data_IF_440370542134
#
_entry.id   IF_440370542134
#
_cell.length_a   1.000
_cell.length_b   1.000
_cell.length_c   1.000
_cell.angle_alpha   90.00
_cell.angle_beta   90.00
_cell.angle_gamma   90.00
#
_symmetry.space_group_name_H-M   'P 1'
#
loop_
_entity.id
_entity.type
_entity.pdbx_description
1 polymer ?
#
# COMPACT_ATOMS: atom_id res chain seq x y z
N UNK A 1 -19.69 16.00 -33.26
CA UNK A 1 -19.94 14.90 -32.05
C UNK A 1 -18.95 16.17 -30.72
N UNK A 2 -19.57 16.11 -29.86
CA UNK A 2 -19.19 16.56 -28.61
C UNK A 2 -18.09 15.65 -28.10
N UNK A 3 -16.70 16.04 -28.16
CA UNK A 3 -15.53 15.64 -27.63
C UNK A 3 -16.13 14.46 -26.49
N UNK A 4 -15.67 13.20 -26.76
CA UNK A 4 -16.17 12.19 -25.43
C UNK A 4 -15.67 12.54 -24.25
N UNK A 5 -16.23 12.64 -23.10
CA UNK A 5 -15.55 12.46 -21.78
C UNK A 5 -15.05 11.27 -21.27
N UNK A 6 -13.99 11.36 -20.56
CA UNK A 6 -13.54 9.76 -19.97
C UNK A 6 -14.67 9.12 -18.95
N UNK A 7 -14.88 8.26 -18.86
CA UNK A 7 -16.07 7.92 -17.85
C UNK A 7 -15.74 7.44 -16.57
N UNK A 8 -14.03 6.42 -16.11
CA UNK A 8 -13.71 6.01 -15.89
C UNK A 8 -12.20 5.71 -15.31
N UNK A 9 -11.49 6.34 -14.34
CA UNK A 9 -10.19 6.03 -14.77
C UNK A 9 -9.49 4.87 -13.29
N UNK A 10 -8.95 4.10 -13.37
CA UNK A 10 -8.09 3.44 -12.79
C UNK A 10 -7.09 3.67 -12.18
N UNK A 11 -6.35 4.26 -11.02
CA UNK A 11 -5.16 4.45 -10.61
C UNK A 11 -4.56 3.36 -9.85
N UNK A 12 -4.51 1.96 -10.94
CA UNK A 12 -3.78 0.86 -10.10
C UNK A 12 -2.11 0.62 -10.22
N UNK A 13 -1.58 1.26 -11.01
CA UNK A 13 -0.15 0.99 -10.74
C UNK A 13 0.71 1.19 -9.74
N UNK A 14 1.53 0.34 -9.07
CA UNK A 14 2.24 0.30 -7.54
C UNK A 14 3.65 -0.07 -7.36
N UNK A 15 4.31 -0.17 -6.86
CA UNK A 15 5.82 -0.92 -6.54
C UNK A 15 5.62 -0.91 -5.04
N UNK A 16 6.29 -1.89 -4.62
CA UNK A 16 6.69 -1.65 -2.72
C UNK A 16 7.78 -2.05 -2.73
N UNK A 17 8.70 -2.86 -3.49
CA UNK A 17 10.16 -2.89 -2.98
C UNK A 17 10.94 -1.56 -3.40
N UNK A 18 11.95 -1.20 -2.34
CA UNK A 18 12.60 -1.71 -1.40
C UNK A 18 11.89 -1.73 -0.05
N UNK A 19 11.18 -3.36 0.65
CA UNK A 19 10.53 -2.64 2.09
C UNK A 19 11.53 -3.51 3.24
N UNK A 20 11.16 -3.25 4.37
CA UNK A 20 12.35 -3.61 5.52
C UNK A 20 12.68 -2.69 6.71
N UNK A 21 13.48 -3.01 7.57
CA UNK A 21 13.71 -2.02 9.06
C UNK A 21 13.69 -0.30 7.87
N UNK A 22 12.85 0.17 8.91
CA UNK A 22 13.95 1.89 8.35
C UNK A 22 14.75 2.25 8.49
N UNK A 23 15.32 1.77 9.63
CA UNK A 23 16.99 2.05 9.05
C UNK A 23 18.14 1.71 8.05
N UNK A 24 17.14 0.77 7.57
CA UNK A 24 17.90 0.21 5.99
C UNK A 24 18.13 0.57 4.84
N UNK A 25 17.03 1.88 4.70
CA UNK A 25 16.34 2.61 4.00
C UNK A 25 17.22 3.72 3.54
N UNK A 26 17.62 4.23 2.17
CA UNK A 26 17.94 5.73 1.63
C UNK A 26 16.78 5.99 1.59
N UNK A 27 16.77 7.94 1.79
CA UNK A 27 16.12 8.77 0.86
C UNK A 27 15.45 8.55 -0.46
N UNK A 28 16.40 8.22 -1.10
CA UNK A 28 16.64 7.22 -2.23
C UNK A 28 15.24 6.38 -2.79
N UNK A 29 15.22 5.05 -2.05
CA UNK A 29 14.44 4.28 -2.45
C UNK A 29 13.03 4.79 -1.36
N UNK A 30 12.79 5.92 -0.92
CA UNK A 30 11.47 6.60 -0.52
C UNK A 30 11.29 6.91 -1.73
N UNK A 31 12.16 7.70 -2.06
CA UNK A 31 11.85 8.82 -3.61
C UNK A 31 11.43 7.86 -4.64
N UNK A 32 12.20 6.85 -4.87
CA UNK A 32 11.76 5.64 -5.93
C UNK A 32 10.55 5.18 -6.15
N UNK A 33 9.33 4.65 -4.73
CA UNK A 33 8.08 4.63 -4.85
C UNK A 33 7.33 5.39 -4.39
N UNK A 34 8.17 6.08 -3.84
CA UNK A 34 6.98 7.79 -3.87
C UNK A 34 6.51 8.30 -5.34
N UNK A 35 7.42 8.13 -6.21
CA UNK A 35 7.33 8.65 -7.32
C UNK A 35 6.40 7.57 -8.25
N UNK A 36 6.00 6.47 -8.02
CA UNK A 36 5.53 5.62 -8.82
C UNK A 36 4.28 5.62 -8.31
N UNK A 37 3.75 5.52 -6.69
CA UNK A 37 2.52 5.34 -6.47
C UNK A 37 1.97 6.30 -5.49
N UNK A 38 2.35 7.40 -5.13
CA UNK A 38 2.16 8.86 -4.88
C UNK A 38 1.88 9.83 -6.41
N UNK A 39 3.12 9.81 -6.84
CA UNK A 39 3.28 11.25 -7.58
C UNK A 39 2.45 10.64 -9.17
N UNK A 40 3.16 9.10 -9.09
CA UNK A 40 2.18 9.08 -10.29
C UNK A 40 0.74 8.62 -10.49
N UNK A 41 0.14 8.77 -9.46
CA UNK A 41 -1.06 9.19 -9.41
C UNK A 41 -1.99 10.13 -9.71
N UNK A 42 -1.21 11.28 -8.95
CA UNK A 42 -1.27 12.44 -8.58
C UNK A 42 -1.63 13.10 -9.82
N UNK A 43 -0.31 12.77 -10.75
CA UNK A 43 -0.26 13.68 -12.28
C UNK A 43 -0.93 12.90 -12.98
N UNK A 44 -0.87 11.47 -13.16
CA UNK A 44 -2.27 11.32 -14.53
C UNK A 44 -3.69 11.51 -14.08
N UNK A 45 -4.10 11.58 -12.59
CA UNK A 45 -5.53 12.21 -12.41
C UNK A 45 -5.86 13.27 -12.49
N UNK A 46 -4.63 14.29 -12.16
CA UNK A 46 -5.15 15.88 -12.78
C UNK A 46 -4.97 16.12 -14.34
N UNK A 47 -4.12 15.19 -14.68
CA UNK A 47 -4.20 15.35 -16.31
C UNK A 47 -5.67 15.01 -17.09
N UNK A 48 -6.14 13.70 -16.53
CA UNK A 48 -7.66 13.47 -17.11
C UNK A 48 -8.95 14.41 -16.43
N UNK A 49 -8.46 15.10 -15.41
CA UNK A 49 -9.85 15.58 -14.47
C UNK A 49 -10.38 16.35 -15.23
N UNK A 50 -10.02 17.11 -16.32
CA UNK A 50 -10.99 17.92 -17.33
C UNK A 50 -12.07 17.12 -18.24
N UNK A 51 -11.37 15.40 -18.58
CA UNK A 51 -12.46 14.52 -19.28
C UNK A 51 -13.04 13.90 -18.70
N UNK A 52 -12.89 13.75 -16.93
CA UNK A 52 -14.06 13.03 -15.85
C UNK A 52 -14.99 14.24 -15.72
N UNK A 53 -14.48 15.21 -15.75
CA UNK A 53 -15.28 16.78 -15.32
C UNK A 53 -16.56 16.65 -16.30
N UNK A 54 -15.99 16.37 -17.66
CA UNK A 54 -16.77 16.66 -18.82
C UNK A 54 -18.22 15.19 -18.57
N UNK A 55 -17.60 14.50 -18.65
CA UNK A 55 -18.19 13.05 -18.61
C UNK A 55 -18.88 12.75 -16.57
N UNK A 56 -18.74 13.50 -15.91
CA UNK A 56 -19.53 13.96 -14.52
C UNK A 56 -18.58 11.93 -14.11
N UNK A 57 -17.55 11.62 -14.57
CA UNK A 57 -17.11 9.95 -14.48
C UNK A 57 -16.62 9.38 -13.01
N UNK A 58 -15.86 8.88 -12.99
CA UNK A 58 -15.02 8.19 -12.22
C UNK A 58 -14.21 7.64 -11.56
N UNK A 59 -13.11 8.14 -10.41
CA UNK A 59 -11.64 7.77 -10.03
C UNK A 59 -12.13 7.03 -9.11
N UNK A 60 -10.85 5.57 -9.28
CA UNK A 60 -10.74 4.52 -8.85
C UNK A 60 -9.69 4.79 -8.22
N UNK A 61 -8.83 4.62 -7.11
CA UNK A 61 -7.17 5.08 -6.10
C UNK A 61 -7.54 3.24 -5.35
N UNK A 62 -5.98 2.76 -6.22
CA UNK A 62 -5.98 1.34 -5.13
C UNK A 62 -5.08 1.81 -4.19
N UNK A 63 -5.45 2.34 -2.97
CA UNK A 63 -4.38 2.21 -1.85
C UNK A 63 -4.25 0.51 -1.11
N UNK A 64 -3.93 0.85 -0.29
CA UNK A 64 -3.82 -1.02 0.67
C UNK A 64 -4.48 -0.54 2.34
N UNK A 65 -4.37 -1.79 2.79
CA UNK A 65 -4.60 -1.96 4.08
C UNK A 65 -3.53 -0.96 5.16
N UNK A 66 -2.04 -1.25 4.03
CA UNK A 66 -0.69 -0.19 4.90
C UNK A 66 -1.00 1.27 4.60
N UNK A 67 -2.10 1.49 3.54
CA UNK A 67 -2.60 2.63 3.76
C UNK A 67 -3.24 3.15 4.90
N UNK A 68 -3.63 2.51 5.92
CA UNK A 68 -4.10 2.78 7.39
C UNK A 68 -3.60 2.34 8.52
N UNK A 69 -2.96 1.29 8.13
CA UNK A 69 -1.98 0.39 9.30
C UNK A 69 -0.73 0.45 8.74
N UNK A 70 0.61 1.65 9.22
CA UNK A 70 2.19 0.77 8.99
C UNK A 70 2.60 -0.01 9.78
N UNK A 71 2.93 -1.28 8.28
CA UNK A 71 3.50 -2.31 9.09
C UNK A 71 5.29 -2.97 8.61
N UNK A 72 5.63 -1.88 7.82
CA UNK A 72 7.14 -1.83 7.61
C UNK A 72 7.41 -0.50 6.94
N UNK A 73 8.69 -0.93 7.23
CA UNK A 73 9.30 0.40 6.37
C UNK A 73 9.45 0.60 5.15
N UNK A 74 10.24 2.09 4.30
CA UNK A 74 10.54 2.12 2.98
C UNK A 74 8.88 2.81 2.71
N UNK A 75 9.16 3.08 1.36
CA UNK A 75 8.33 3.64 0.88
C UNK A 75 7.07 3.86 0.44
N UNK A 76 6.63 2.13 0.82
CA UNK A 76 5.21 1.80 0.24
C UNK A 76 3.94 2.22 1.30
N UNK A 77 4.45 2.14 2.78
CA UNK A 77 3.25 2.57 3.40
C UNK A 77 2.80 3.85 3.26
N UNK A 78 4.02 4.84 3.10
CA UNK A 78 3.75 6.00 3.07
C UNK A 78 3.34 6.76 1.35
N UNK A 79 3.11 5.94 0.61
CA UNK A 79 2.67 6.00 -0.45
C UNK A 79 1.30 5.78 -0.35
N UNK A 80 0.96 5.01 0.45
CA UNK A 80 -0.23 4.13 0.67
C UNK A 80 -1.23 5.00 1.46
N UNK A 81 -0.35 5.69 2.12
CA UNK A 81 -1.18 7.11 3.23
C UNK A 81 -1.31 7.88 2.36
N UNK A 82 -0.30 8.60 1.51
CA UNK A 82 -0.77 9.81 0.50
C UNK A 82 -1.79 9.14 -0.20
N UNK A 83 -2.08 8.15 -1.12
CA UNK A 83 -3.41 7.94 -1.53
C UNK A 83 -4.69 8.11 -0.97
N UNK A 84 -4.35 7.79 0.41
CA UNK A 84 -5.94 8.29 0.94
C UNK A 84 -6.40 9.14 1.48
N UNK A 85 -5.03 10.49 1.45
CA UNK A 85 -5.14 11.94 1.86
C UNK A 85 -5.57 12.36 0.58
N UNK A 86 -4.88 12.17 -0.70
CA UNK A 86 -4.95 12.67 -1.75
C UNK A 86 -6.61 12.38 -2.52
N UNK A 87 -6.58 10.72 -2.21
CA UNK A 87 -8.49 10.60 -2.58
C UNK A 87 -9.41 11.66 -1.86
N UNK A 88 -9.56 11.70 -0.41
CA UNK A 88 -10.17 12.21 0.14
C UNK A 88 -10.25 13.47 -0.08
N UNK A 89 -9.63 14.37 -0.68
CA UNK A 89 -9.12 15.70 -0.86
C UNK A 89 -10.31 16.25 -2.24
N UNK A 90 -9.86 14.74 -2.95
CA UNK A 90 -9.90 14.88 -4.80
C UNK A 90 -11.77 14.70 -4.29
N UNK A 91 -11.83 14.19 -4.01
CA UNK A 91 -13.18 13.43 -3.65
C UNK A 91 -14.42 14.55 -3.39
N UNK A 92 -13.57 15.40 -2.10
CA UNK A 92 -14.57 16.76 -1.82
C UNK A 92 -14.27 17.90 -2.79
N UNK A 93 -13.22 18.26 -3.71
CA UNK A 93 -13.28 19.15 -4.32
C UNK A 93 -13.74 19.12 -5.62
N UNK A 94 -13.97 17.52 -5.87
CA UNK A 94 -14.63 17.10 -7.15
C UNK A 94 -16.07 17.23 -6.87
N UNK A 95 -16.91 16.81 -6.20
CA UNK A 95 -18.03 16.32 -5.45
C UNK A 95 -19.37 17.56 -6.51
N UNK A 96 -18.98 18.76 -6.27
CA UNK A 96 -20.09 19.65 -7.32
C UNK A 96 -20.16 19.52 -8.52
N UNK A 97 -18.53 18.85 -8.87
CA UNK A 97 -18.48 18.35 -10.45
C UNK A 97 -19.07 16.86 -11.23
N UNK A 98 -20.06 16.36 -10.11
CA UNK A 98 -20.30 14.90 -10.05
C UNK A 98 -19.19 13.75 -10.64
N UNK A 99 -17.97 14.28 -10.25
CA UNK A 99 -17.58 13.21 -10.27
C UNK A 99 -17.18 12.13 -9.14
N UNK A 100 -16.99 11.13 -8.88
CA UNK A 100 -16.70 10.24 -8.09
C UNK A 100 -16.01 9.64 -7.75
N UNK A 101 -15.39 9.39 -5.90
CA UNK A 101 -13.91 9.24 -6.06
C UNK A 101 -14.02 7.80 -4.75
N UNK A 102 -13.54 7.23 -5.36
CA UNK A 102 -13.36 5.35 -4.74
C UNK A 102 -12.41 4.85 -4.47
N UNK A 103 -11.92 4.76 -3.54
CA UNK A 103 -10.36 4.09 -2.45
C UNK A 103 -10.81 2.74 -2.58
N UNK A 104 -9.76 2.14 -2.96
CA UNK A 104 -9.93 0.57 -2.88
C UNK A 104 -8.71 0.01 -2.13
N UNK A 105 -8.60 -0.30 -0.74
CA UNK A 105 -8.19 -0.88 0.17
C UNK A 105 -7.73 -2.86 0.42
N UNK A 106 -7.09 -3.03 -0.69
CA UNK A 106 -6.71 -4.60 -0.87
C UNK A 106 -6.12 -5.03 0.47
N UNK A 107 -5.78 -5.88 1.10
CA UNK A 107 -5.50 -6.58 1.96
C UNK A 107 -4.25 -7.31 1.27
N UNK A 108 -3.69 -8.22 1.43
CA UNK A 108 -2.40 -9.15 1.19
C UNK A 108 -3.26 -10.24 -0.21
N UNK A 109 -2.91 -10.19 -1.44
CA UNK A 109 -3.26 -10.85 -2.50
C UNK A 109 -1.86 -11.32 -2.95
N UNK A 110 -1.48 -12.21 -4.16
CA UNK A 110 -0.68 -13.14 -4.81
C UNK A 110 -0.66 -12.61 -5.63
N UNK A 111 0.42 -11.70 -6.33
CA UNK A 111 0.95 -11.01 -7.04
C UNK A 111 1.94 -10.48 -7.42
N UNK A 112 2.68 -9.88 -8.54
CA UNK A 112 4.18 -9.62 -8.33
C UNK A 112 4.81 -8.73 -7.04
N UNK A 113 3.71 -7.81 -6.32
CA UNK A 113 4.11 -6.72 -5.60
C UNK A 113 4.49 -7.78 -3.85
N UNK A 114 4.00 -9.13 -4.14
CA UNK A 114 4.13 -9.84 -3.01
C UNK A 114 4.93 -11.17 -2.97
N UNK A 115 5.24 -10.87 -4.35
CA UNK A 115 6.05 -11.79 -4.39
C UNK A 115 7.45 -12.32 -3.67
N UNK A 116 7.44 -13.44 -3.46
CA UNK A 116 8.77 -14.34 -2.19
C UNK A 116 10.20 -13.75 -2.59
N UNK A 117 10.29 -13.83 -3.85
CA UNK A 117 11.54 -14.22 -4.46
C UNK A 117 11.63 -13.02 -4.54
N UNK A 118 11.12 -12.02 -5.23
CA UNK A 118 11.60 -10.14 -5.23
C UNK A 118 11.97 -9.89 -3.93
N UNK A 119 11.02 -10.14 -2.94
CA UNK A 119 10.92 -9.92 -1.79
C UNK A 119 12.20 -9.76 -0.79
N UNK A 120 12.59 -11.14 -1.15
CA UNK A 120 14.03 -11.95 -0.43
C UNK A 120 14.67 -11.41 -1.13
N UNK A 121 15.13 -11.29 -2.41
CA UNK A 121 15.85 -10.57 -2.99
C UNK A 121 16.08 -9.16 -2.72
N UNK A 122 15.21 -8.57 -2.97
CA UNK A 122 15.40 -6.71 -2.45
C UNK A 122 16.14 -6.86 -0.76
N UNK A 123 15.44 -7.84 0.18
CA UNK A 123 15.54 -7.56 1.66
C UNK A 123 17.72 -7.73 1.48
N UNK A 124 17.93 -9.07 0.85
CA UNK A 124 19.05 -9.63 0.58
C UNK A 124 20.13 -7.96 0.44
N UNK A 125 19.79 -7.35 -0.90
CA UNK A 125 20.34 -6.31 -0.96
C UNK A 125 20.78 -4.97 -0.32
N UNK A 126 19.05 -4.48 0.32
CA UNK A 126 19.37 -4.00 1.33
C UNK A 126 20.28 -4.51 2.49
N UNK A 127 20.05 -5.27 3.08
CA UNK A 127 21.13 -6.21 3.77
C UNK A 127 22.69 -5.82 3.35
N UNK A 128 23.11 -5.94 2.47
CA UNK A 128 24.16 -6.37 1.90
C UNK A 128 24.72 -4.85 1.61
N UNK A 129 24.01 -3.92 1.46
CA UNK A 129 24.77 -2.09 1.25
C UNK A 129 24.50 -1.63 2.97
N UNK A 130 24.05 -2.30 4.06
CA UNK A 130 24.14 -1.93 5.17
C UNK A 130 25.70 -1.67 5.75
N UNK A 131 26.03 0.20 6.57
CA UNK A 131 27.28 0.31 7.07
C UNK A 131 27.37 -1.27 7.85
N UNK A 132 28.63 -1.43 8.30
CA UNK A 132 28.98 -2.76 9.22
C UNK A 132 28.40 -2.31 10.85
N UNK A 133 28.48 -1.04 11.34
CA UNK A 133 27.84 -0.73 12.47
C UNK A 133 26.31 -1.22 12.79
N UNK A 134 25.69 -0.66 11.83
CA UNK A 134 23.94 -0.96 11.23
C UNK A 134 23.89 -2.47 11.58
N UNK A 135 25.16 -3.38 10.31
CA UNK A 135 24.36 -4.65 10.30
C UNK A 135 25.19 -5.53 11.91
N UNK A 136 25.80 -5.16 12.52
CA UNK A 136 26.31 -5.83 14.01
C UNK A 136 24.98 -5.39 15.28
N UNK A 137 24.71 -4.07 14.50
CA UNK A 137 23.56 -3.99 15.88
C UNK A 137 22.16 -4.48 15.82
N UNK A 138 21.94 -4.91 13.97
CA UNK A 138 20.79 -5.95 14.27
C UNK A 138 21.27 -7.59 14.08
N UNK A 139 22.18 -7.72 13.69
CA UNK A 139 22.90 -9.31 13.78
C UNK A 139 22.26 -9.92 12.91
N UNK A 140 23.08 -10.84 11.91
CA UNK A 140 22.67 -11.77 10.79
C UNK A 140 21.73 -12.77 11.58
N UNK A 141 21.70 -12.93 12.91
CA UNK A 141 19.95 -13.70 13.09
C UNK A 141 19.09 -13.09 12.74
N UNK A 142 18.97 -11.92 13.27
CA UNK A 142 17.89 -11.27 12.80
C UNK A 142 17.52 -10.98 11.50
N UNK A 143 18.46 -10.61 10.56
CA UNK A 143 17.78 -10.85 9.20
C UNK A 143 17.71 -12.54 8.32
N UNK A 144 18.35 -13.56 9.25
CA UNK A 144 17.31 -14.71 8.93
C UNK A 144 16.73 -14.98 9.63
N UNK A 145 15.80 -14.62 11.02
CA UNK A 145 14.80 -14.72 11.28
C UNK A 145 13.59 -13.80 10.60
N UNK A 146 14.24 -12.86 10.47
CA UNK A 146 13.46 -11.50 8.91
C UNK A 146 13.12 -12.37 8.12
N UNK A 147 13.19 -12.79 7.18
CA UNK A 147 13.40 -13.51 6.00
C UNK A 147 11.91 -14.62 6.60
N UNK A 148 12.24 -15.54 7.29
CA UNK A 148 11.36 -16.64 7.59
C UNK A 148 9.78 -15.95 8.33
N UNK A 149 10.21 -14.97 8.91
CA UNK A 149 8.86 -14.48 9.57
C UNK A 149 8.01 -13.76 8.24
N UNK A 150 8.71 -13.15 7.62
CA UNK A 150 7.83 -12.53 6.07
C UNK A 150 7.44 -13.82 5.53
N UNK A 151 8.23 -14.81 4.98
CA UNK A 151 7.99 -15.57 4.25
C UNK A 151 6.73 -16.31 4.69
N UNK A 152 6.46 -16.88 6.26
CA UNK A 152 5.58 -16.99 6.93
C UNK A 152 4.11 -16.25 6.82
N UNK A 153 4.29 -15.19 7.17
CA UNK A 153 3.19 -14.35 7.46
C UNK A 153 2.57 -14.54 5.71
N UNK A 154 3.40 -14.05 4.74
CA UNK A 154 2.90 -13.92 2.90
C UNK A 154 2.19 -15.40 2.71
N UNK A 155 2.81 -16.26 3.26
CA UNK A 155 2.37 -17.82 2.61
C UNK A 155 0.62 -17.38 3.26
N UNK A 156 0.57 -17.31 4.42
CA UNK A 156 -0.45 -17.23 5.55
C UNK A 156 -1.76 -16.90 4.75
N UNK A 157 -0.99 -15.27 4.66
CA UNK A 157 -1.83 -14.05 4.58
C UNK A 157 -2.32 -13.98 2.99
N UNK A 158 -1.77 -14.33 2.11
CA UNK A 158 -1.91 -13.92 0.96
C UNK A 158 -2.77 -14.44 0.09
N UNK A 159 -3.89 -14.37 -0.53
CA UNK A 159 -5.32 -14.65 -1.02
C UNK A 159 -4.84 -15.06 -2.37
N UNK A 160 -5.55 -15.76 -3.36
CA UNK A 160 -4.62 -16.01 -4.55
C UNK A 160 -6.12 -15.35 -5.26
N UNK A 161 -7.42 -15.18 -4.69
CA UNK A 161 -8.51 -15.15 -5.52
C UNK A 161 -8.74 -13.06 -6.04
N UNK A 162 -7.93 -12.73 -6.57
CA UNK A 162 -7.64 -11.79 -7.30
C UNK A 162 -9.01 -10.78 -7.76
N UNK A 163 -10.05 -11.82 -8.00
CA UNK A 163 -11.14 -11.28 -8.66
C UNK A 163 -12.01 -10.43 -7.18
N UNK A 164 -11.50 -11.02 -6.22
CA UNK A 164 -12.04 -9.57 -4.86
C UNK A 164 -11.77 -8.61 -5.19
N UNK A 165 -10.52 -7.76 -5.78
CA UNK A 165 -10.09 -6.68 -6.00
C UNK A 165 -10.75 -5.79 -6.99
N UNK A 166 -10.54 -6.62 -8.43
CA UNK A 166 -11.15 -6.36 -9.89
C UNK A 166 -12.90 -6.05 -9.59
N UNK A 167 -13.45 -7.30 -8.87
CA UNK A 167 -14.69 -6.64 -8.31
C UNK A 167 -15.38 -5.52 -7.66
N UNK A 168 -14.10 -4.71 -6.90
CA UNK A 168 -14.64 -3.69 -6.36
C UNK A 168 -14.19 -2.93 -6.89
N UNK A 169 -13.23 -3.00 -8.00
CA UNK A 169 -13.18 -1.84 -9.18
C UNK A 169 -14.43 -1.22 -10.15
N UNK A 170 -14.92 -2.99 -10.41
CA UNK A 170 -15.97 -2.69 -11.03
C UNK A 170 -17.07 -2.04 -10.38
N UNK A 171 -17.16 -2.99 -9.27
CA UNK A 171 -18.31 -1.77 -8.27
C UNK A 171 -18.14 -0.69 -8.13
N UNK A 172 -17.00 0.02 -7.93
CA UNK A 172 -16.69 1.62 -8.04
C UNK A 172 -16.99 2.86 -9.18
N UNK A 173 -16.61 1.70 -10.13
CA UNK A 173 -17.12 2.33 -11.77
C UNK A 173 -18.43 2.58 -11.90
N UNK A 174 -18.97 0.90 -12.01
CA UNK A 174 -20.23 0.71 -12.67
C UNK A 174 -21.88 1.11 -11.48
N UNK A 175 -21.37 0.95 -10.61
CA UNK A 175 -22.49 1.45 -9.12
C UNK A 175 -23.08 2.72 -9.47
N UNK A 176 -24.28 2.78 -9.84
CA UNK A 176 -25.60 3.70 -9.12
C UNK A 176 -24.44 5.22 -8.08
N UNK A 177 -24.36 4.22 -6.97
CA UNK A 177 -23.84 4.67 -5.57
C UNK A 177 -23.16 4.01 -5.02
N UNK A 178 -21.58 4.18 -6.15
CA UNK A 178 -20.80 3.94 -5.16
C UNK A 178 -19.78 4.03 -3.83
N UNK A 179 -19.32 3.44 -3.14
CA UNK A 179 -18.74 3.58 -1.67
C UNK A 179 -17.61 4.43 -1.92
N UNK A 180 -17.30 5.09 -0.70
CA UNK A 180 -15.88 5.87 -1.18
C UNK A 180 -14.73 4.71 -0.32
N UNK A 181 -14.76 3.52 0.12
CA UNK A 181 -13.93 2.86 0.54
C UNK A 181 -14.45 1.65 0.08
N UNK A 182 -13.10 0.68 -0.38
CA UNK A 182 -13.94 -0.95 -0.54
C UNK A 182 -12.29 -1.63 -0.20
N UNK A 183 -12.77 -2.72 1.02
CA UNK A 183 -11.95 -3.36 1.60
C UNK A 183 -12.13 -4.80 0.84
N UNK A 184 -10.99 -5.31 0.00
CA UNK A 184 -10.85 -6.34 -0.38
C UNK A 184 -10.17 -7.40 0.32
N UNK A 185 -9.91 -8.35 0.65
CA UNK A 185 -9.91 -9.49 1.18
C UNK A 185 -10.15 -9.79 2.88
N UNK A 186 -9.96 -11.18 3.39
CA UNK A 186 -10.82 -11.48 4.65
C UNK A 186 -9.97 -10.70 5.91
N UNK A 187 -8.81 -10.64 5.44
CA UNK A 187 -7.37 -9.76 6.24
C UNK A 187 -7.48 -8.52 6.23
N UNK A 188 -7.96 -7.68 5.42
CA UNK A 188 -8.15 -6.27 5.13
C UNK A 188 -10.01 -6.15 6.20
N UNK A 189 -10.52 -6.78 6.00
CA UNK A 189 -12.10 -6.60 7.02
C UNK A 189 -11.79 -7.05 8.60
N UNK A 190 -11.15 -8.08 8.89
CA UNK A 190 -11.02 -8.56 10.01
C UNK A 190 -9.74 -8.63 10.80
N UNK A 191 -8.27 -8.04 9.76
CA UNK A 191 -7.49 -8.02 10.74
C UNK A 191 -6.94 -6.16 10.67
N UNK A 192 -6.58 -5.82 9.83
CA UNK A 192 -5.63 -4.60 9.50
C UNK A 192 -7.32 -3.64 9.60
N UNK A 193 -7.92 -3.89 9.21
CA UNK A 193 -8.78 -2.58 9.33
C UNK A 193 -9.24 -2.35 10.69
N UNK A 194 -9.56 -2.99 11.60
CA UNK A 194 -9.84 -3.34 13.16
C UNK A 194 -8.48 -3.14 13.45
N UNK A 195 -7.38 -3.75 13.47
CA UNK A 195 -5.99 -3.08 14.29
C UNK A 195 -5.91 -1.77 13.74
N UNK A 196 -6.25 -0.58 12.70
CA UNK A 196 -6.06 0.29 12.42
C UNK A 196 -6.68 1.65 13.47
N UNK A 197 -7.70 1.28 13.93
CA UNK A 197 -8.79 1.85 15.07
C UNK A 197 -8.35 1.36 16.56
N UNK A 198 -7.38 0.57 17.03
CA UNK A 198 -6.95 0.09 18.22
C UNK A 198 -5.78 1.19 18.52
N UNK A 199 -5.92 1.46 19.61
CA UNK A 199 -4.59 1.83 20.82
C UNK A 199 -3.33 1.43 19.77
N UNK A 200 -2.57 2.75 19.75
CA UNK A 200 -0.98 2.48 19.07
C UNK A 200 -0.27 1.16 20.13
N UNK A 201 -0.37 1.32 21.20
CA UNK A 201 0.56 0.60 22.48
C UNK A 201 -0.07 -0.91 21.94
N UNK A 202 -1.43 -0.95 21.49
CA UNK A 202 -1.29 -2.57 21.76
C UNK A 202 -1.43 -2.87 19.99
N UNK A 203 -1.39 -2.17 19.13
CA UNK A 203 -0.79 -2.68 17.61
C UNK A 203 0.97 -2.62 17.70
N UNK A 204 1.56 -1.62 18.46
CA UNK A 204 2.84 -1.52 18.64
C UNK A 204 3.51 -2.81 19.15
N UNK A 205 2.78 -3.61 20.46
CA UNK A 205 2.83 -4.64 21.07
C UNK A 205 2.57 -5.94 20.38
N UNK A 206 1.88 -5.96 19.85
CA UNK A 206 1.74 -6.79 18.82
C UNK A 206 2.45 -7.43 17.73
N UNK A 207 2.78 -6.00 17.31
CA UNK A 207 4.16 -6.28 16.16
C UNK A 207 5.47 -6.46 16.62
N UNK A 208 5.97 -6.08 17.50
CA UNK A 208 6.85 -6.38 18.63
C UNK A 208 7.12 -7.82 18.87
N UNK A 209 6.23 -8.57 19.11
CA UNK A 209 6.12 -9.80 19.37
C UNK A 209 6.06 -10.51 18.34
N UNK A 210 5.88 -10.61 17.48
CA UNK A 210 5.79 -10.88 15.77
C UNK A 210 7.32 -10.59 15.27
N UNK A 211 7.22 -9.64 15.64
CA UNK A 211 8.90 -9.28 14.25
C UNK A 211 9.81 -9.76 15.28
N UNK A 212 11.16 -10.28 14.66
CA UNK A 212 12.49 -10.35 15.49
C UNK A 212 13.19 -9.36 16.08
N UNK A 213 14.00 -9.73 17.19
CA UNK A 213 14.52 -8.38 18.50
C UNK A 213 15.98 -8.34 17.59
N UNK A 214 16.71 -7.17 17.65
CA UNK A 214 18.22 -6.99 17.11
C UNK A 214 18.95 -7.23 17.98
N UNK A 215 20.25 -7.53 17.69
CA UNK A 215 21.09 -8.20 18.98
C UNK A 215 21.59 -7.31 19.53
N UNK A 216 21.92 -6.02 19.37
CA UNK A 216 21.76 -4.45 20.45
C UNK A 216 20.83 -4.53 20.86
N UNK A 217 19.65 -5.17 21.40
CA UNK A 217 18.31 -5.04 22.32
C UNK A 217 18.33 -3.88 23.73
N UNK A 218 17.92 -3.11 23.55
CA UNK A 218 17.16 -2.89 25.39
C UNK A 218 16.47 -4.04 26.25
N UNK A 219 17.19 -4.27 27.14
CA UNK A 219 16.47 -5.49 28.14
C UNK A 219 14.98 -4.54 28.54
#
# INVERSE_FOLDING_TARGET
MSPSGLFGLVNNAGVANPIGPTEWMSPEDYRGVMAVNAFGVIEVTLAFLPLLKRARGRVVNTSSVLGRLSANGGGYCISKYCIEAFSDSLRRDMYHFGVKVSIVEPGFFKTAVTNLESIEGSLRQLWERLPPETRRSYGEEFFQQYLKVQRLIMNFICDGDLCKVTSCMEHALGARHPRTRYSAGWDAKLLWLPASYLPACLVDLALAIILPKPAQRVR
#
